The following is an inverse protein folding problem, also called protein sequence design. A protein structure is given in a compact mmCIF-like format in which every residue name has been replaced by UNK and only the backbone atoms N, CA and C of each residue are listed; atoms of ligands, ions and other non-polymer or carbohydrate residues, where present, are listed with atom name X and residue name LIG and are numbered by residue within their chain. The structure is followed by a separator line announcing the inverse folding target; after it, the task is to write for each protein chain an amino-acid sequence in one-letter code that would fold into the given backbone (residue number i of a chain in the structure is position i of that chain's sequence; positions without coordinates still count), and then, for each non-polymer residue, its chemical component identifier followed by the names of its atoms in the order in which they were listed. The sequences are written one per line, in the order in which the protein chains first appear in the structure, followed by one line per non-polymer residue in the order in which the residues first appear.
data_IF_250280854998
#
_entry.id   IF_250280854998
#
_cell.length_a   1.000
_cell.length_b   1.000
_cell.length_c   1.000
_cell.angle_alpha   90.00
_cell.angle_beta   90.00
_cell.angle_gamma   90.00
#
_symmetry.space_group_name_H-M   'P 1'
#
loop_
_entity.id
_entity.type
_entity.pdbx_description
1 polymer ?
#
# COMPACT_ATOMS: atom_id res chain seq x y z
N UNK A 1 20.10 -2.05 -14.08
CA UNK A 1 18.96 -2.43 -13.49
C UNK A 1 18.98 -1.98 -12.44
N UNK A 2 18.46 -0.54 -11.57
CA UNK A 2 18.01 0.01 -10.25
C UNK A 2 16.73 -0.89 -10.07
N UNK A 3 16.27 -1.50 -9.39
CA UNK A 3 14.99 -1.97 -8.87
C UNK A 3 14.57 -1.19 -7.57
N UNK A 4 13.94 -0.27 -8.04
CA UNK A 4 13.33 1.23 -6.80
C UNK A 4 12.70 -0.63 -6.25
N UNK A 5 12.78 -0.56 -4.87
CA UNK A 5 11.87 -1.46 -3.97
C UNK A 5 12.07 -0.40 -2.38
N UNK A 6 11.10 0.27 -2.44
CA UNK A 6 10.87 0.85 -1.60
C UNK A 6 10.28 0.35 0.02
N UNK A 7 10.62 -0.67 0.40
CA UNK A 7 10.24 -1.68 1.27
C UNK A 7 11.23 -0.86 2.77
N UNK A 8 9.78 -0.08 3.33
CA UNK A 8 10.19 -0.22 5.26
C UNK A 8 8.92 -0.33 5.49
N UNK A 9 8.39 -1.82 5.80
CA UNK A 9 7.08 -1.43 6.91
C UNK A 9 7.58 -2.43 8.21
N UNK A 10 6.94 -1.14 9.12
CA UNK A 10 7.08 -1.21 10.38
C UNK A 10 6.33 -2.10 10.83
N UNK A 11 6.26 -3.59 10.64
CA UNK A 11 4.79 -4.65 11.02
C UNK A 11 4.52 -4.25 12.21
N UNK A 12 4.74 -3.87 13.13
CA UNK A 12 4.25 -3.78 14.51
C UNK A 12 3.35 -2.34 14.82
N UNK A 13 3.94 -0.88 13.94
CA UNK A 13 3.18 -0.12 13.89
C UNK A 13 1.48 -0.28 13.08
N UNK A 14 2.03 -0.22 12.19
CA UNK A 14 0.58 -1.46 11.39
C UNK A 14 -0.28 -2.10 12.44
N UNK A 15 0.05 -2.71 13.76
CA UNK A 15 -0.23 -3.62 14.66
C UNK A 15 -0.95 -2.99 15.70
N UNK A 16 -0.89 -1.91 15.71
CA UNK A 16 -1.44 -0.90 17.08
C UNK A 16 -3.17 -1.19 17.92
N UNK A 17 -3.72 -0.62 17.08
CA UNK A 17 -5.47 -0.55 18.25
C UNK A 17 -5.96 -1.36 18.33
N UNK A 18 -5.77 -2.85 18.71
CA UNK A 18 -6.92 -3.90 18.32
C UNK A 18 -6.99 -5.21 18.84
N UNK A 19 -5.75 -5.87 19.04
CA UNK A 19 -5.66 -7.24 19.40
C UNK A 19 -5.38 -7.86 18.27
N UNK A 20 -4.54 -8.85 18.76
CA UNK A 20 -3.54 -10.29 17.82
C UNK A 20 -3.86 -11.63 18.23
N UNK A 21 -3.64 -12.26 17.19
CA UNK A 21 -2.65 -13.85 16.75
C UNK A 21 -2.74 -14.22 15.59
N UNK A 22 -1.96 -15.03 15.12
CA UNK A 22 -0.19 -14.74 14.51
C UNK A 22 0.01 -15.78 13.73
N UNK A 23 -0.39 -17.07 13.60
CA UNK A 23 0.49 -18.35 13.54
C UNK A 23 0.85 -18.82 11.80
N UNK A 24 0.53 -17.47 10.89
CA UNK A 24 1.56 -17.50 9.24
C UNK A 24 2.07 -16.87 8.75
N UNK A 25 2.90 -16.53 9.72
CA UNK A 25 4.52 -15.19 8.53
C UNK A 25 4.11 -14.02 8.43
N UNK A 26 2.78 -13.97 8.09
CA UNK A 26 2.51 -12.78 7.36
C UNK A 26 1.30 -11.82 7.76
N UNK A 27 0.98 -10.71 8.89
CA UNK A 27 -0.41 -10.68 9.43
C UNK A 27 -0.34 -8.95 9.70
N UNK A 28 -1.58 -8.72 8.83
CA UNK A 28 -1.82 -7.72 9.67
C UNK A 28 -2.73 -7.89 10.75
N UNK A 29 -3.39 -6.70 11.70
CA UNK A 29 -3.47 -6.41 12.83
C UNK A 29 -4.93 -7.44 12.88
N UNK A 30 -5.54 -7.70 14.14
CA UNK A 30 -6.58 -8.03 14.43
C UNK A 30 -7.24 -6.68 14.53
N UNK A 31 -8.48 -6.00 14.11
CA UNK A 31 -9.08 -4.57 13.92
C UNK A 31 -7.93 -3.52 13.44
N UNK A 32 -7.03 -4.08 12.47
CA UNK A 32 -6.72 -3.31 11.40
C UNK A 32 -8.49 -3.89 10.44
N UNK A 33 -9.23 -2.32 10.70
CA UNK A 33 -10.00 -1.99 9.95
C UNK A 33 -9.26 -0.97 9.28
N UNK A 34 -8.70 -1.21 7.81
CA UNK A 34 -8.64 -0.13 6.90
C UNK A 34 -9.88 0.54 6.84
N UNK A 35 -10.26 1.53 8.05
CA UNK A 35 -11.53 1.98 8.19
C UNK A 35 -10.99 4.10 7.63
N UNK A 36 -9.40 4.07 7.61
CA UNK A 36 -9.74 5.39 6.80
C UNK A 36 -10.03 5.35 6.12
N UNK A 37 -11.22 6.52 6.27
CA UNK A 37 -11.87 7.06 4.63
C UNK A 37 -10.45 6.74 3.65
N UNK A 38 -11.19 6.00 2.24
CA UNK A 38 -10.30 6.42 1.04
C UNK A 38 -9.25 7.76 1.03
N UNK A 39 -7.96 6.51 0.92
CA UNK A 39 -6.55 7.54 1.61
C UNK A 39 -6.46 9.11 0.87
N UNK A 40 -6.14 9.96 1.78
CA UNK A 40 -6.64 11.26 1.13
C UNK A 40 -6.09 11.70 -0.53
N UNK A 41 -4.96 10.34 0.02
CA UNK A 41 -4.05 10.57 -1.37
C UNK A 41 -4.76 9.66 -2.53
N UNK A 42 -6.13 9.23 -2.68
CA UNK A 42 -6.39 8.05 -3.09
C UNK A 42 -7.08 8.56 -4.14
N UNK A 43 -6.91 8.71 -5.14
CA UNK A 43 -7.61 9.99 -6.28
C UNK A 43 -7.71 8.81 -7.21
N UNK A 44 -9.66 8.49 -7.59
CA UNK A 44 -9.83 8.12 -9.01
C UNK A 44 -10.48 8.72 -10.48
N UNK A 45 -9.78 8.67 -11.49
CA UNK A 45 -10.20 9.31 -12.52
C UNK A 45 -10.64 8.56 -13.65
N UNK A 46 -12.06 8.73 -14.39
CA UNK A 46 -12.68 8.05 -15.08
C UNK A 46 -12.52 8.73 -16.39
N UNK A 47 -12.41 7.40 -17.73
CA UNK A 47 -12.26 8.16 -18.66
C UNK A 47 -11.30 8.45 -19.44
N UNK A 48 -11.29 8.38 -20.93
CA UNK A 48 -9.75 8.63 -21.17
C UNK A 48 -9.50 10.66 -21.53
N UNK A 49 -10.49 10.93 -20.58
CA UNK A 49 -10.28 12.68 -21.04
C UNK A 49 -9.50 13.27 -19.85
N UNK A 50 -9.62 12.45 -18.41
CA UNK A 50 -9.34 12.84 -17.45
C UNK A 50 -8.43 12.39 -16.83
N UNK A 51 -8.12 10.90 -17.39
CA UNK A 51 -6.84 9.58 -16.96
C UNK A 51 -5.57 10.55 -18.08
N UNK A 52 -5.66 10.84 -19.22
CA UNK A 52 -4.75 11.16 -20.47
C UNK A 52 -4.59 13.00 -19.63
N UNK A 53 -5.66 13.72 -19.21
CA UNK A 53 -5.36 14.89 -18.60
C UNK A 53 -4.50 15.56 -17.90
N UNK A 54 -4.67 14.54 -16.89
CA UNK A 54 -4.22 14.24 -15.52
C UNK A 54 -2.62 14.93 -15.41
N UNK A 55 -2.61 15.80 -14.40
CA UNK A 55 -0.49 16.08 -14.53
C UNK A 55 -0.37 15.78 -12.93
N UNK A 56 -1.00 14.84 -11.98
CA UNK A 56 -0.43 14.42 -10.77
C UNK A 56 0.95 13.99 -11.08
N UNK A 57 1.65 13.84 -9.82
CA UNK A 57 3.07 13.07 -9.93
C UNK A 57 3.09 11.61 -10.11
N UNK A 58 2.26 11.09 -9.70
CA UNK A 58 1.57 9.94 -9.15
C UNK A 58 2.75 8.69 -11.14
N UNK A 59 2.14 10.14 -12.20
CA UNK A 59 2.26 9.55 -13.49
C UNK A 59 3.90 8.89 -13.70
N UNK A 60 4.88 9.34 -12.98
CA UNK A 60 6.01 9.25 -13.08
C UNK A 60 6.88 9.33 -14.57
N UNK A 61 6.34 10.38 -15.22
CA UNK A 61 7.17 10.89 -16.29
C UNK A 61 5.59 11.18 -17.29
N UNK A 62 4.54 10.91 -17.00
CA UNK A 62 3.61 10.78 -18.21
C UNK A 62 2.93 9.81 -18.72
N UNK A 63 2.87 8.68 -17.63
CA UNK A 63 2.63 7.47 -18.51
C UNK A 63 0.61 7.20 -18.13
N UNK A 64 -0.09 8.15 -18.47
CA UNK A 64 -1.51 8.62 -18.43
C UNK A 64 -1.40 7.60 -19.51
N UNK A 65 -1.32 7.92 -20.81
CA UNK A 65 -1.70 7.35 -22.17
C UNK A 65 -1.42 5.81 -22.08
N UNK A 66 -0.70 4.62 -21.40
CA UNK A 66 -0.26 3.58 -20.92
C UNK A 66 -1.36 3.15 -20.57
N UNK A 67 -1.62 3.97 -18.99
CA UNK A 67 -2.37 3.70 -17.92
C UNK A 67 -4.22 3.30 -18.69
N UNK A 68 -4.45 4.53 -19.28
CA UNK A 68 -5.20 4.49 -20.16
C UNK A 68 -5.79 3.15 -21.39
N UNK A 69 -4.62 2.75 -22.14
CA UNK A 69 -4.81 1.87 -22.64
C UNK A 69 -4.94 0.32 -22.00
N UNK A 70 -4.19 0.47 -21.12
CA UNK A 70 -4.18 -0.80 -19.73
C UNK A 70 -5.93 -0.76 -19.52
N UNK A 71 -6.52 0.06 -18.98
CA UNK A 71 -7.45 -0.14 -18.15
C UNK A 71 -9.12 -0.06 -19.28
N UNK A 72 -8.73 0.48 -20.63
CA UNK A 72 -9.54 0.28 -21.83
C UNK A 72 -9.79 -1.28 -22.21
N UNK A 73 -8.54 -1.78 -22.36
CA UNK A 73 -8.56 -3.80 -22.76
C UNK A 73 -9.15 -4.09 -21.63
N UNK A 74 -9.26 -3.74 -19.80
CA UNK A 74 -9.73 -4.49 -19.06
C UNK A 74 -10.99 -4.46 -19.07
N UNK A 75 -11.74 -2.98 -19.40
CA UNK A 75 -13.14 -2.44 -19.59
C UNK A 75 -13.64 -3.79 -20.67
N UNK A 76 -12.81 -3.64 -22.07
CA UNK A 76 -13.54 -4.36 -23.31
C UNK A 76 -13.34 -6.07 -22.53
N UNK A 77 -12.49 -6.61 -22.32
CA UNK A 77 -12.44 -7.98 -21.47
C UNK A 77 -12.99 -8.54 -20.35
N UNK A 78 -13.24 -7.75 -19.99
CA UNK A 78 -14.17 -8.22 -18.25
C UNK A 78 -15.49 -7.24 -18.01
N UNK A 79 -15.49 -5.87 -18.81
CA UNK A 79 -16.25 -5.09 -18.10
C UNK A 79 -16.14 -4.63 -17.02
N UNK A 80 -14.87 -4.12 -16.50
CA UNK A 80 -14.55 -2.98 -15.85
C UNK A 80 -14.80 -1.28 -15.53
N UNK A 81 -14.88 -1.02 -14.67
CA UNK A 81 -15.12 0.51 -15.54
C UNK A 81 -13.51 0.96 -16.08
N UNK A 82 -13.83 1.89 -16.83
CA UNK A 82 -12.80 2.71 -17.30
C UNK A 82 -11.93 3.36 -16.72
N UNK A 83 -12.26 2.98 -15.04
CA UNK A 83 -11.10 3.94 -14.20
C UNK A 83 -9.83 3.60 -13.57
N UNK A 84 -8.96 4.25 -13.63
CA UNK A 84 -7.61 4.42 -12.86
C UNK A 84 -7.73 5.17 -10.98
N UNK A 85 -7.10 4.35 -10.78
CA UNK A 85 -6.77 5.23 -9.41
C UNK A 85 -5.64 5.62 -9.45
N UNK A 86 -4.68 6.47 -8.57
CA UNK A 86 -4.16 6.79 -8.10
C UNK A 86 -3.35 6.93 -6.42
N UNK A 87 -2.65 6.93 -5.76
CA UNK A 87 -2.20 7.42 -4.98
C UNK A 87 -1.26 6.08 -4.04
N UNK A 88 -0.67 6.40 -2.46
CA UNK A 88 0.45 5.77 -2.32
C UNK A 88 -0.21 4.51 -2.20
N UNK A 89 1.36 3.34 -2.65
CA UNK A 89 1.02 2.13 -2.57
C UNK A 89 2.02 1.49 -1.73
N UNK A 90 2.74 1.90 -0.85
CA UNK A 90 4.04 1.43 0.18
C UNK A 90 3.30 -0.11 0.96
N UNK A 91 2.21 0.05 1.75
CA UNK A 91 1.30 -0.59 2.43
C UNK A 91 -0.17 -1.09 1.79
N UNK A 92 -0.16 -2.14 1.55
CA UNK A 92 -1.95 -2.52 1.45
C UNK A 92 -1.85 -4.17 1.85
N UNK A 93 -3.23 -4.54 1.70
CA UNK A 93 -3.90 -5.93 1.64
C UNK A 93 -4.55 -7.03 0.74
N UNK A 94 -3.89 -7.88 0.27
CA UNK A 94 -5.24 -8.74 -0.65
C UNK A 94 -5.65 -9.73 0.11
N UNK A 95 -6.25 -10.21 0.64
CA UNK A 95 -7.15 -11.69 0.94
C UNK A 95 -6.76 -12.79 0.28
N UNK A 96 -6.10 -13.61 0.68
CA UNK A 96 -5.70 -14.90 0.09
C UNK A 96 -6.73 -15.38 -0.94
N UNK A 97 -8.36 -15.39 -0.66
CA UNK A 97 -9.42 -15.49 -1.05
C UNK A 97 -9.25 -14.74 -2.74
N UNK A 98 -8.72 -13.22 -2.42
CA UNK A 98 -8.48 -12.44 -3.67
C UNK A 98 -7.34 -12.37 -4.67
N UNK A 99 -6.43 -13.29 -4.10
CA UNK A 99 -5.14 -13.83 -4.57
C UNK A 99 -4.87 -13.73 -6.34
N UNK A 100 -5.64 -14.87 -6.33
CA UNK A 100 -5.58 -15.38 -8.03
C UNK A 100 -6.20 -13.94 -8.75
N UNK A 101 -7.11 -13.38 -8.54
CA UNK A 101 -7.75 -12.50 -9.10
C UNK A 101 -6.54 -11.04 -8.96
N UNK A 102 -6.55 -10.80 -8.54
CA UNK A 102 -5.27 -9.48 -8.01
C UNK A 102 -3.64 -10.01 -8.77
N UNK A 103 -3.85 -11.03 -8.88
CA UNK A 103 -2.06 -11.33 -9.90
C UNK A 103 -3.07 -11.20 -11.50
N UNK A 104 -4.03 -11.72 -11.71
CA UNK A 104 -4.62 -11.32 -12.88
C UNK A 104 -4.78 -10.40 -13.38
N UNK A 105 -5.20 -9.83 -12.78
CA UNK A 105 -5.63 -7.70 -12.87
C UNK A 105 -3.81 -7.18 -12.94
N UNK A 106 -3.51 -7.89 -12.01
CA UNK A 106 -1.77 -6.67 -11.84
C UNK A 106 -1.05 -7.35 -13.36
N UNK A 107 -1.34 -8.67 -13.77
CA UNK A 107 -0.30 -8.82 -15.05
C UNK A 107 -1.03 -7.70 -15.84
N UNK A 108 -2.08 -7.61 -16.62
CA UNK A 108 -2.78 -6.47 -17.26
C UNK A 108 -2.20 -5.28 -17.22
N UNK A 109 -2.17 -5.22 -15.66
CA UNK A 109 -1.65 -3.69 -15.60
C UNK A 109 -0.09 -3.54 -15.55
N UNK A 110 0.59 -4.79 -15.53
CA UNK A 110 1.99 -4.71 -14.96
C UNK A 110 2.95 -3.48 -16.14
N UNK A 111 2.67 -3.07 -16.88
CA UNK A 111 3.19 -1.73 -17.86
C UNK A 111 2.97 -0.54 -17.46
N UNK A 112 2.22 -0.16 -15.97
CA UNK A 112 1.85 1.00 -15.83
C UNK A 112 2.79 1.11 -14.34
N UNK A 113 2.22 2.36 -13.90
CA UNK A 113 3.69 2.90 -12.66
C UNK A 113 2.80 1.98 -11.48
N UNK A 114 3.13 1.33 -10.30
CA UNK A 114 2.72 0.73 -9.18
C UNK A 114 1.71 1.55 -8.41
N UNK A 115 2.26 2.83 -8.28
CA UNK A 115 1.23 3.56 -7.61
C UNK A 115 -0.04 4.44 -8.31
N UNK A 116 -0.26 3.93 -9.67
CA UNK A 116 -1.43 3.95 -10.81
C UNK A 116 -2.11 2.35 -10.22
N UNK A 117 -0.96 1.27 -9.85
CA UNK A 117 -1.61 -0.17 -10.93
C UNK A 117 -2.02 -0.51 -9.22
N UNK A 118 -1.38 -0.26 -8.26
CA UNK A 118 -1.89 -0.92 -6.84
C UNK A 118 -3.48 -0.44 -6.89
N UNK A 119 -3.78 1.15 -6.56
CA UNK A 119 -4.87 1.61 -6.48
C UNK A 119 -6.09 1.05 -7.01
N UNK A 120 -5.69 1.07 -8.39
CA UNK A 120 -6.46 0.40 -9.62
C UNK A 120 -7.32 -0.84 -9.48
N UNK A 121 -5.93 -1.71 -9.16
CA UNK A 121 -6.87 -2.72 -8.91
C UNK A 121 -7.07 -3.17 -7.57
N UNK A 122 -6.92 -3.03 -6.43
CA UNK A 122 -7.29 -2.66 -5.72
C UNK A 122 -9.22 -2.24 -5.36
N UNK A 123 -8.95 -1.11 -6.32
CA UNK A 123 -10.76 -0.37 -6.72
C UNK A 123 -11.24 -1.50 -7.34
N UNK A 124 -10.58 -2.19 -8.33
CA UNK A 124 -11.11 -2.75 -9.01
C UNK A 124 -11.68 -4.62 -8.48
N UNK A 125 -11.52 -4.73 -7.46
CA UNK A 125 -11.69 -6.22 -6.60
C UNK A 125 -12.34 -5.59 -5.52
N UNK A 126 -12.28 -4.47 -4.94
CA UNK A 126 -13.30 -3.68 -4.49
C UNK A 126 -15.32 -3.46 -5.12
N UNK A 127 -14.78 -2.75 -6.19
CA UNK A 127 -16.30 -2.66 -6.80
C UNK A 127 -16.63 -3.53 -7.33
N UNK A 128 -15.87 -4.64 -7.87
CA UNK A 128 -16.52 -5.85 -8.81
C UNK A 128 -16.50 -7.08 -7.97
N UNK A 129 -15.53 -7.09 -6.79
CA UNK A 129 -16.02 -8.47 -5.94
C UNK A 129 -15.90 -8.44 -4.93
N UNK A 130 -16.18 -7.39 -4.44
CA UNK A 130 -16.56 -6.82 -2.78
C UNK A 130 -15.42 -7.19 -2.14
N UNK A 131 -14.39 -7.14 -2.22
CA UNK A 131 -13.36 -7.60 -1.41
C UNK A 131 -12.70 -6.34 -0.76
N UNK A 132 -12.45 -6.22 0.94
CA UNK A 132 -12.28 -4.59 0.61
C UNK A 132 -10.90 -4.09 0.56
N UNK A 133 -11.35 -2.88 0.03
CA UNK A 133 -10.25 -1.72 0.26
C UNK A 133 -9.31 -1.76 1.23
N UNK A 134 -7.88 -2.24 1.05
CA UNK A 134 -7.13 -2.01 2.38
C UNK A 134 -5.74 -1.35 1.77
N UNK A 135 -5.63 -0.48 1.55
CA UNK A 135 -4.15 0.53 1.39
C UNK A 135 -4.29 1.54 2.26
N UNK A 136 -3.32 1.59 2.93
CA UNK A 136 -2.48 2.46 4.16
C UNK A 136 -1.87 3.75 3.29
N UNK A 137 -2.17 4.95 3.00
CA UNK A 137 -1.43 5.91 2.58
C UNK A 137 -0.70 6.85 3.63
N UNK A 138 -0.38 6.69 4.77
CA UNK A 138 0.21 7.23 5.62
C UNK A 138 1.82 6.73 6.05
N UNK A 139 2.17 6.96 4.64
CA UNK A 139 4.29 6.49 4.43
C UNK A 139 4.58 7.95 4.27
N UNK A 140 5.48 8.16 4.43
CA UNK A 140 6.38 9.15 4.53
C UNK A 140 7.41 8.95 3.19
N UNK A 141 7.81 9.96 2.31
CA UNK A 141 9.01 9.89 2.04
C UNK A 141 8.96 10.36 0.28
N UNK A 142 9.75 9.84 -0.12
CA UNK A 142 9.30 9.78 -1.55
C UNK A 142 10.91 9.32 -2.47
N UNK A 143 10.92 9.02 -3.90
CA UNK A 143 12.22 8.80 -4.76
C UNK A 143 13.29 9.29 -4.10
N UNK A 144 13.22 10.28 -3.85
CA UNK A 144 14.86 11.39 -3.85
C UNK A 144 14.80 12.02 -2.46
N UNK A 145 13.96 11.78 -1.85
CA UNK A 145 13.65 12.32 -0.50
C UNK A 145 13.92 10.98 0.71
N UNK A 146 15.34 11.28 1.49
CA UNK A 146 16.17 10.58 2.27
C UNK A 146 15.86 10.74 3.75
N UNK A 147 15.76 10.47 4.49
CA UNK A 147 15.77 10.53 6.24
C UNK A 147 16.67 9.70 7.08
N UNK A 148 17.21 10.45 8.21
CA UNK A 148 17.73 9.63 9.17
C UNK A 148 17.35 10.22 10.41
N UNK A 149 16.51 10.68 10.50
CA UNK A 149 15.47 11.71 11.70
C UNK A 149 14.21 10.36 12.42
N UNK A 150 14.94 10.46 13.93
CA UNK A 150 13.87 9.60 14.49
C UNK A 150 12.69 9.80 14.91
N UNK A 151 12.57 11.01 14.94
CA UNK A 151 11.19 11.73 14.74
C UNK A 151 9.94 11.32 13.37
N UNK A 152 10.76 11.61 12.55
CA UNK A 152 10.36 10.99 11.27
C UNK A 152 9.84 9.75 11.05
N UNK A 153 10.95 8.88 11.59
CA UNK A 153 10.68 7.32 11.26
C UNK A 153 9.92 6.33 12.69
N UNK A 154 9.82 7.22 13.72
CA UNK A 154 8.47 6.87 14.68
C UNK A 154 7.27 7.52 14.12
N UNK A 155 6.61 8.66 13.62
CA UNK A 155 5.86 9.13 13.26
C UNK A 155 5.33 8.49 12.48
N UNK A 156 5.51 7.82 11.25
CA UNK A 156 5.02 6.88 10.27
C UNK A 156 5.34 5.58 10.52
N UNK A 157 4.11 4.74 10.14
CA UNK A 157 4.15 2.98 9.94
C UNK A 157 4.66 2.61 8.20
N UNK A 158 5.40 3.41 7.56
CA UNK A 158 6.08 3.43 6.18
C UNK A 158 6.37 4.66 5.89
N UNK A 159 7.47 3.64 4.92
CA UNK A 159 8.26 5.11 4.32
C UNK A 159 9.64 4.83 3.32
N UNK A 160 9.71 5.43 2.30
CA UNK A 160 10.94 4.96 1.18
C UNK A 160 12.20 6.05 1.32
N UNK A 161 12.93 5.45 0.89
CA UNK A 161 14.25 5.79 0.89
C UNK A 161 15.23 6.26 2.14
N UNK A 162 14.77 5.77 3.50
CA UNK A 162 15.47 5.56 4.66
C UNK A 162 17.13 5.06 4.30
N UNK A 163 18.02 6.30 5.47
CA UNK A 163 19.22 6.10 5.44
C UNK A 163 19.56 5.08 5.86
N UNK A 164 19.70 3.88 5.52
CA UNK A 164 20.18 1.74 6.82
C UNK A 164 21.89 2.23 6.68
N UNK A 165 22.49 3.12 6.22
CA UNK A 165 23.75 3.59 6.76
C UNK A 165 24.31 3.88 7.98
N UNK A 166 23.12 5.08 8.18
CA UNK A 166 23.17 5.57 9.43
C UNK A 166 22.54 4.86 10.71
N UNK A 167 23.77 4.45 11.70
CA UNK A 167 23.51 4.08 12.92
C UNK A 167 22.07 4.67 13.92
N UNK A 168 21.88 5.95 13.68
CA UNK A 168 21.03 6.53 14.25
C UNK A 168 19.50 5.74 13.80
N UNK A 169 19.36 5.75 12.19
CA UNK A 169 18.23 5.39 11.73
C UNK A 169 18.33 3.47 11.93
N UNK A 170 19.25 3.08 12.19
CA UNK A 170 19.06 1.43 12.41
C UNK A 170 18.47 1.67 14.10
N UNK A 171 19.36 2.10 14.81
CA UNK A 171 19.18 2.09 16.28
C UNK A 171 17.74 2.44 16.38
N UNK A 172 17.31 3.70 15.65
CA UNK A 172 15.80 3.89 15.71
C UNK A 172 14.72 2.98 15.48
N UNK A 173 15.21 2.05 14.18
CA UNK A 173 14.24 1.06 13.72
C UNK A 173 14.09 -0.01 15.18
N UNK A 174 15.35 -0.72 15.28
CA UNK A 174 15.67 -1.64 16.46
C UNK A 174 14.91 -0.89 17.75
N UNK A 175 14.79 -0.04 18.35
CA UNK A 175 14.04 0.80 19.51
C UNK A 175 12.35 0.83 18.89
N UNK A 176 11.94 0.69 17.69
CA UNK A 176 10.76 1.00 17.69
C UNK A 176 10.04 -0.83 17.35
N UNK A 177 11.06 -1.33 16.83
CA UNK A 177 10.51 -2.84 16.94
C UNK A 177 10.79 -3.79 18.67
N UNK A 178 11.45 -3.06 19.71
CA UNK A 178 11.62 -3.86 20.69
C UNK A 178 10.82 -3.32 21.98
N UNK A 179 9.78 -1.83 21.50
CA UNK A 179 8.48 -1.55 22.09
C UNK A 179 7.57 -2.40 21.81
N UNK A 180 7.53 -2.12 20.47
CA UNK A 180 6.42 -3.71 19.80
C UNK A 180 6.31 -4.60 20.82
N UNK A 181 7.84 -5.51 20.36
CA UNK A 181 7.54 -6.70 21.03
C UNK A 181 7.16 -6.91 22.32
N UNK A 182 7.30 -5.65 23.77
CA UNK A 182 6.77 -5.71 24.98
C UNK A 182 5.53 -5.16 25.18
N UNK A 183 4.63 -4.93 23.92
CA UNK A 183 3.45 -4.82 23.79
C UNK A 183 2.92 -5.67 23.84
N UNK A 184 2.92 -6.87 22.47
CA UNK A 184 2.78 -7.80 22.24
C UNK A 184 2.65 -8.80 23.27
N UNK A 185 4.34 -8.91 24.31
CA UNK A 185 4.06 -9.84 25.13
C UNK A 185 2.84 -9.36 26.49
N UNK A 186 2.95 -8.19 26.70
CA UNK A 186 1.67 -7.65 27.65
C UNK A 186 0.33 -7.94 27.50
N UNK A 187 -0.16 -8.49 25.97
CA UNK A 187 -1.48 -9.07 26.06
C UNK A 187 -1.95 -9.64 26.36
N UNK A 188 -3.25 -10.50 27.05
CA UNK A 188 -3.58 -11.17 27.53
C UNK A 188 -3.94 -12.25 26.16
N UNK A 189 -3.74 -13.69 26.95
CA UNK A 189 -4.13 -14.60 25.69
C UNK A 189 -5.67 -14.70 25.77
N UNK A 190 -6.27 -13.80 25.29
CA UNK A 190 -7.42 -14.19 25.03
C UNK A 190 -7.79 -15.28 24.34
N UNK A 191 -8.27 -17.01 24.96
CA UNK A 191 -8.31 -18.53 24.62
C UNK A 191 -9.23 -18.46 24.65
N UNK A 192 -10.17 -19.27 24.70
CA UNK A 192 -11.85 -19.83 24.46
C UNK A 192 -12.48 -18.35 23.64
N UNK A 193 -13.42 -19.21 22.74
CA UNK A 193 -14.02 -20.13 21.69
C UNK A 193 -14.37 -20.54 20.48
#
# INVERSE_FOLDING_TARGET
MTTHADFWFHPSAVVNETGLRLEAIWHLKSGMVINTPVPEDLHCLTGMAEIVGDRSWHWQGGKNDVSWRAIDRLHRAYGYDPTVCVGWSDAFYVPRSAWDMFSNVSHELGPIFHEVAIPTILQILHRHHGVPLQLDGRCWGGCCLGTDSPKILQKWPCGHHMNLVSQTTRDTLVSMMAEDLKMLRKRPRNGTA
#
